data_IF_354639573654
#
_entry.id   IF_354639573654
#
_cell.length_a   1.000
_cell.length_b   1.000
_cell.length_c   1.000
_cell.angle_alpha   90.00
_cell.angle_beta   90.00
_cell.angle_gamma   90.00
#
_symmetry.space_group_name_H-M   'P 1'
#
loop_
_entity.id
_entity.type
_entity.pdbx_description
1 polymer ?
#
# COMPACT_ATOMS: atom_id res chain seq x y z
N UNK A 1 4.98 3.29 14.32
CA UNK A 1 5.23 3.42 12.60
C UNK A 1 4.48 3.71 11.78
N UNK A 2 5.27 4.46 10.37
CA UNK A 2 4.02 5.22 9.70
C UNK A 2 4.94 4.62 8.37
N UNK A 3 3.85 3.65 7.77
CA UNK A 3 4.00 2.73 6.14
C UNK A 3 3.70 3.94 5.48
N UNK A 4 5.19 4.06 4.19
CA UNK A 4 5.04 4.46 2.93
C UNK A 4 4.70 4.03 1.92
N UNK A 5 4.20 4.67 0.57
CA UNK A 5 4.23 3.69 -0.68
C UNK A 5 5.56 4.14 -1.03
N UNK A 6 5.99 2.64 -1.40
CA UNK A 6 7.35 2.67 -2.30
C UNK A 6 7.61 3.21 -3.77
N UNK A 7 8.24 4.26 -3.85
CA UNK A 7 8.28 4.35 -5.35
C UNK A 7 8.19 3.40 -6.09
N UNK A 8 8.04 3.76 -7.46
CA UNK A 8 8.22 2.88 -8.77
C UNK A 8 10.15 2.64 -8.66
N UNK A 9 9.90 1.51 -9.17
CA UNK A 9 11.73 1.59 -9.28
C UNK A 9 11.64 1.52 -10.76
N UNK A 10 10.93 2.35 -11.66
CA UNK A 10 11.05 2.30 -13.22
C UNK A 10 10.03 3.55 -13.37
N UNK A 11 9.85 3.93 -14.07
CA UNK A 11 9.05 5.08 -14.78
C UNK A 11 7.71 4.52 -15.31
N UNK A 12 7.05 5.05 -14.83
CA UNK A 12 5.56 4.80 -15.17
C UNK A 12 5.12 4.09 -16.85
N UNK A 13 5.68 4.59 -17.51
CA UNK A 13 6.06 4.50 -18.64
C UNK A 13 6.87 3.15 -19.08
N UNK A 14 7.56 2.62 -18.29
CA UNK A 14 8.65 1.68 -18.56
C UNK A 14 7.66 0.11 -19.11
N UNK A 15 6.74 -0.22 -18.54
CA UNK A 15 6.42 -1.41 -19.04
C UNK A 15 5.30 -1.78 -20.16
N UNK A 16 4.80 -0.40 -20.66
CA UNK A 16 4.59 -0.28 -22.16
C UNK A 16 4.60 -1.63 -23.34
N UNK A 17 4.25 -1.60 -24.39
CA UNK A 17 2.56 -1.62 -24.43
C UNK A 17 1.90 -2.31 -23.18
N UNK A 18 2.67 -3.49 -22.76
CA UNK A 18 2.32 -4.60 -21.88
C UNK A 18 1.52 -3.81 -20.60
N UNK A 19 1.70 -3.09 -20.03
CA UNK A 19 0.77 -2.26 -18.99
C UNK A 19 0.68 -0.67 -19.10
N UNK A 20 0.32 0.34 -19.70
CA UNK A 20 0.04 1.12 -20.03
C UNK A 20 0.57 2.04 -18.85
N UNK A 21 0.70 3.31 -19.58
CA UNK A 21 1.26 4.54 -18.33
C UNK A 21 0.17 5.03 -17.39
N UNK A 22 -1.31 5.16 -17.92
CA UNK A 22 -2.05 5.36 -17.61
C UNK A 22 -2.87 4.14 -16.25
N UNK A 23 -2.36 3.07 -16.91
CA UNK A 23 -2.53 1.87 -15.23
C UNK A 23 -1.95 2.43 -14.38
N UNK A 24 -0.36 2.44 -14.98
CA UNK A 24 0.37 2.44 -13.36
C UNK A 24 -0.06 3.68 -12.78
N UNK A 25 -0.47 4.78 -13.22
CA UNK A 25 -0.64 6.28 -12.94
C UNK A 25 -2.25 6.17 -11.66
N UNK A 26 -3.26 5.20 -12.24
CA UNK A 26 -3.98 4.86 -11.37
C UNK A 26 -3.81 3.71 -10.60
N UNK A 27 -3.44 2.85 -10.49
CA UNK A 27 -3.03 1.41 -10.30
C UNK A 27 -1.91 1.90 -8.74
N UNK A 28 -0.56 2.33 -8.94
CA UNK A 28 0.15 2.59 -8.16
C UNK A 28 -0.04 4.40 -7.57
N UNK A 29 -0.51 5.35 -8.23
CA UNK A 29 -0.57 6.75 -7.72
C UNK A 29 -1.80 6.72 -6.90
N UNK A 30 -2.76 5.79 -7.29
CA UNK A 30 -3.90 6.38 -6.65
C UNK A 30 -4.85 4.78 -5.98
N UNK A 31 -4.55 3.46 -6.16
CA UNK A 31 -5.09 2.21 -5.22
C UNK A 31 -4.02 2.04 -4.51
N UNK A 32 -2.60 1.72 -4.72
CA UNK A 32 -1.47 1.27 -4.08
C UNK A 32 -1.25 2.64 -2.97
N UNK A 33 -1.15 3.86 -3.22
CA UNK A 33 -1.38 4.92 -2.17
C UNK A 33 -2.67 4.88 -1.42
N UNK A 34 -3.52 4.73 -2.02
CA UNK A 34 -5.23 4.99 -1.18
C UNK A 34 -4.85 3.52 0.21
N UNK A 35 -4.33 2.01 -0.22
CA UNK A 35 -3.90 1.32 1.06
C UNK A 35 -3.02 1.15 1.62
N UNK A 36 -2.08 2.05 1.72
CA UNK A 36 -0.95 2.83 2.55
C UNK A 36 -1.52 3.63 3.59
N UNK A 37 -2.09 4.78 2.78
CA UNK A 37 -2.66 5.46 3.51
C UNK A 37 -3.83 5.53 4.54
N UNK A 38 -4.97 4.72 4.50
CA UNK A 38 -5.84 4.19 4.65
C UNK A 38 -5.59 3.01 5.85
N UNK A 39 -4.48 2.17 5.65
CA UNK A 39 -4.07 1.40 6.80
C UNK A 39 -3.62 1.86 7.74
N UNK A 40 -2.63 3.17 7.42
CA UNK A 40 -1.89 4.06 8.64
C UNK A 40 -3.55 4.70 9.32
N UNK A 41 -4.27 4.86 9.05
CA UNK A 41 -5.45 5.20 9.79
C UNK A 41 -6.49 4.85 10.61
N UNK A 42 -6.03 3.16 10.04
CA UNK A 42 -6.73 2.41 10.82
C UNK A 42 -6.20 1.65 12.03
N UNK A 43 -4.93 1.74 11.97
CA UNK A 43 -3.52 1.48 13.11
C UNK A 43 -3.30 2.60 13.77
N UNK A 44 -3.52 3.77 13.30
CA UNK A 44 -2.97 4.68 14.79
C UNK A 44 -4.13 4.53 15.87
N UNK A 45 -3.20 4.38 17.28
CA UNK A 45 -3.90 4.48 18.62
C UNK A 45 -3.86 2.93 18.52
N UNK A 46 -3.62 2.00 18.02
CA UNK A 46 -3.44 0.37 18.28
C UNK A 46 -2.14 -0.18 18.40
N UNK A 47 -2.74 -1.80 18.56
CA UNK A 47 -1.41 -2.60 18.80
C UNK A 47 -0.74 -2.82 17.87
N UNK A 48 -1.03 -2.41 16.39
CA UNK A 48 -0.54 -2.76 15.23
C UNK A 48 0.22 -1.35 15.08
N UNK A 49 -0.02 -0.24 15.82
CA UNK A 49 0.74 1.16 15.22
C UNK A 49 2.44 1.01 14.96
N UNK A 50 2.97 0.15 16.04
CA UNK A 50 4.58 0.06 16.32
C UNK A 50 4.76 -0.87 14.94
N UNK A 51 3.96 -2.08 14.42
CA UNK A 51 4.14 -3.05 13.99
C UNK A 51 4.90 -3.21 12.33
N UNK A 52 6.22 -3.97 11.98
CA UNK A 52 6.50 -4.09 10.74
C UNK A 52 4.94 -4.47 9.62
N UNK A 53 5.10 -4.36 8.52
CA UNK A 53 3.68 -4.52 7.56
C UNK A 53 3.36 -6.01 8.12
N UNK A 54 4.78 -6.89 7.81
CA UNK A 54 4.79 -8.31 7.67
C UNK A 54 4.07 -8.90 8.86
N UNK A 55 3.90 -8.46 10.04
CA UNK A 55 3.51 -8.77 11.43
C UNK A 55 2.33 -8.51 11.67
N UNK A 56 1.56 -7.23 10.86
CA UNK A 56 0.35 -6.87 10.73
C UNK A 56 -0.32 -8.09 10.01
N UNK A 57 0.14 -8.18 8.30
CA UNK A 57 -0.26 -8.88 7.59
C UNK A 57 -0.87 -10.11 8.53
N UNK A 58 0.07 -10.88 9.45
CA UNK A 58 0.39 -12.36 9.85
C UNK A 58 -1.04 -11.84 10.99
N UNK A 59 -0.90 -10.64 11.64
CA UNK A 59 -1.90 -10.87 13.19
C UNK A 59 -3.32 -9.74 12.69
N UNK A 60 -3.51 -9.45 11.85
CA UNK A 60 -4.40 -8.49 11.43
C UNK A 60 -5.56 -9.33 11.02
N UNK A 61 -6.74 -8.51 10.85
CA UNK A 61 -8.09 -9.11 10.25
C UNK A 61 -8.74 -8.36 9.77
N UNK A 62 -9.99 -8.65 8.85
CA UNK A 62 -11.26 -7.62 8.28
C UNK A 62 -10.39 -6.21 7.60
N UNK A 63 -10.78 -4.78 8.45
CA UNK A 63 -10.15 -3.48 7.49
C UNK A 63 -8.84 -3.51 7.42
N UNK A 64 -8.22 -3.72 7.95
CA UNK A 64 -6.65 -3.92 8.85
C UNK A 64 -5.95 -4.99 7.63
N UNK A 65 -6.44 -5.93 7.49
CA UNK A 65 -5.58 -7.18 6.82
C UNK A 65 -6.00 -6.46 5.19
N UNK A 66 -6.98 -6.32 4.65
CA UNK A 66 -7.80 -6.07 3.65
C UNK A 66 -6.79 -4.59 3.08
N UNK A 67 -5.59 -3.79 3.60
CA UNK A 67 -5.10 -2.75 4.05
C UNK A 67 -3.63 -3.26 3.76
N UNK A 68 -3.37 -4.27 4.46
CA UNK A 68 -2.27 -4.33 4.56
C UNK A 68 -1.67 -5.82 3.68
N UNK A 69 -2.34 -6.34 3.44
CA UNK A 69 -2.23 -7.64 2.27
C UNK A 69 -2.20 -6.88 0.92
#
# INVERSE_FOLDING_TARGET
MTHVLMNLPFDENALEPHISKETMQYHHGKHHAGYVNKLNSLIKGTSYEELTLEEIIMASEGGIFNNAS
#
